data_IF_171643755906
#
_entry.id   IF_171643755906
#
_cell.length_a   1.000
_cell.length_b   1.000
_cell.length_c   1.000
_cell.angle_alpha   90.00
_cell.angle_beta   90.00
_cell.angle_gamma   90.00
#
_symmetry.space_group_name_H-M   'P 1'
#
loop_
_entity.id
_entity.type
_entity.pdbx_description
1 polymer ?
#
# COMPACT_ATOMS: atom_id res chain seq x y z
N UNK A 1 12.61 17.60 11.76
CA UNK A 1 13.97 16.68 12.95
C UNK A 1 13.72 15.54 11.96
N UNK A 2 14.70 14.20 12.14
CA UNK A 2 14.32 13.08 11.32
C UNK A 2 13.87 12.47 12.19
N UNK A 3 12.82 11.29 11.72
CA UNK A 3 11.63 10.18 12.39
C UNK A 3 13.03 9.04 12.94
N UNK A 4 12.85 8.72 13.75
CA UNK A 4 13.40 6.83 14.81
C UNK A 4 13.62 6.06 13.63
N UNK A 5 14.54 5.53 13.40
CA UNK A 5 14.64 4.60 12.80
C UNK A 5 15.27 3.17 13.55
N UNK A 6 15.01 2.05 12.86
CA UNK A 6 15.13 0.65 13.75
C UNK A 6 15.24 -0.40 12.35
N UNK A 7 16.00 -1.30 12.47
CA UNK A 7 16.66 -2.28 12.01
C UNK A 7 16.62 -3.50 12.84
N UNK A 8 17.11 -4.65 11.78
CA UNK A 8 17.04 -5.70 12.63
C UNK A 8 17.40 -6.08 14.11
N UNK A 9 18.68 -5.36 13.76
CA UNK A 9 19.32 -5.23 15.16
C UNK A 9 18.68 -4.55 16.34
N UNK A 10 17.61 -4.10 16.50
CA UNK A 10 17.20 -3.32 16.91
C UNK A 10 15.72 -3.76 17.46
N UNK A 11 15.38 -5.13 16.75
CA UNK A 11 13.94 -5.62 16.95
C UNK A 11 14.62 -7.27 17.42
N UNK A 12 13.27 -7.56 18.40
CA UNK A 12 13.83 -9.15 18.74
C UNK A 12 12.76 -9.57 17.96
N UNK A 13 12.91 -11.03 17.21
CA UNK A 13 11.74 -11.47 16.27
C UNK A 13 11.36 -12.50 17.32
N UNK A 14 11.87 -13.04 18.74
CA UNK A 14 11.56 -14.10 19.21
C UNK A 14 9.92 -13.40 19.80
N UNK A 15 9.44 -12.26 20.20
CA UNK A 15 8.07 -11.40 20.62
C UNK A 15 7.17 -12.37 19.48
N UNK A 16 7.28 -12.03 18.20
CA UNK A 16 6.39 -12.38 17.01
C UNK A 16 5.90 -13.70 16.81
N UNK A 17 7.14 -14.32 16.57
CA UNK A 17 7.14 -16.30 16.79
C UNK A 17 7.14 -16.66 18.19
N UNK A 18 6.75 -16.33 19.25
CA UNK A 18 5.98 -16.92 19.72
C UNK A 18 4.05 -16.83 20.21
N UNK A 19 3.75 -15.52 19.48
CA UNK A 19 2.46 -15.21 19.19
C UNK A 19 1.42 -16.12 18.45
N UNK A 20 0.66 -16.28 18.35
CA UNK A 20 -0.54 -16.75 17.61
C UNK A 20 -0.98 -15.57 16.76
N UNK A 21 -0.83 -15.42 15.48
CA UNK A 21 -0.94 -14.62 14.54
C UNK A 21 -1.93 -14.78 13.22
N UNK A 22 -2.79 -13.71 13.48
CA UNK A 22 -4.56 -14.32 12.99
C UNK A 22 -4.20 -12.76 11.27
N UNK A 23 -4.17 -13.45 10.24
CA UNK A 23 -4.13 -12.85 9.12
C UNK A 23 -5.39 -12.37 8.83
N UNK A 24 -6.21 -11.40 8.65
CA UNK A 24 -7.30 -11.00 8.39
C UNK A 24 -7.74 -10.56 6.67
N UNK A 25 -8.38 -11.21 5.45
CA UNK A 25 -8.01 -11.13 4.33
C UNK A 25 -6.57 -12.00 3.97
N UNK A 26 -6.59 -12.12 2.32
CA UNK A 26 -5.88 -12.75 1.99
C UNK A 26 -5.44 -12.59 0.20
N UNK A 27 -5.74 -11.17 -0.09
CA UNK A 27 -5.23 -10.74 -1.09
C UNK A 27 -3.87 -9.85 -1.44
N UNK A 28 -3.19 -9.07 -1.84
CA UNK A 28 -1.78 -8.38 -2.45
C UNK A 28 -0.90 -8.16 -1.04
N UNK A 29 -1.54 -7.68 0.15
CA UNK A 29 -0.78 -7.71 1.17
C UNK A 29 -1.24 -8.80 2.25
N UNK A 30 -2.34 -9.03 2.12
CA UNK A 30 -2.84 -10.19 3.04
C UNK A 30 -2.11 -11.26 2.46
N UNK A 31 -1.79 -11.84 1.86
CA UNK A 31 -0.79 -13.22 1.15
C UNK A 31 0.58 -13.09 1.50
N UNK A 32 1.09 -11.70 1.25
CA UNK A 32 2.35 -11.48 1.64
C UNK A 32 2.63 -11.32 2.90
N UNK A 33 2.10 -10.46 3.89
CA UNK A 33 2.03 -10.74 5.28
C UNK A 33 2.07 -12.15 5.87
N UNK A 34 1.24 -12.62 5.66
CA UNK A 34 1.31 -14.21 6.33
C UNK A 34 2.04 -15.79 5.86
N UNK A 35 2.97 -15.29 4.22
CA UNK A 35 4.02 -15.93 4.14
C UNK A 35 5.28 -15.38 4.70
N UNK A 36 5.30 -14.16 4.66
CA UNK A 36 6.93 -13.23 5.45
C UNK A 36 7.20 -14.12 6.77
N UNK A 37 5.77 -13.45 7.50
CA UNK A 37 5.57 -13.86 8.69
C UNK A 37 6.31 -15.62 9.10
N UNK A 38 5.46 -16.05 8.08
CA UNK A 38 5.74 -17.79 8.74
C UNK A 38 7.34 -18.03 8.49
N UNK A 39 7.53 -17.52 7.08
CA UNK A 39 8.44 -17.58 6.57
C UNK A 39 10.01 -17.49 7.75
N UNK A 40 9.54 -16.22 8.51
CA UNK A 40 10.60 -15.55 9.64
C UNK A 40 10.49 -16.33 11.01
N UNK A 41 9.52 -17.44 10.88
CA UNK A 41 9.63 -18.56 11.73
C UNK A 41 8.70 -18.64 12.81
N UNK A 42 7.41 -17.97 12.50
CA UNK A 42 6.04 -17.70 13.09
C UNK A 42 5.55 -19.36 13.32
N UNK A 43 5.64 -19.92 13.88
CA UNK A 43 4.47 -21.50 14.21
C UNK A 43 3.41 -21.40 13.62
N UNK A 44 2.53 -20.42 14.48
CA UNK A 44 1.30 -20.22 14.69
C UNK A 44 0.42 -18.66 13.62
N UNK A 45 0.35 -19.33 12.63
CA UNK A 45 -0.44 -18.43 11.17
C UNK A 45 -1.46 -18.63 11.02
N UNK A 46 -2.79 -18.15 11.24
CA UNK A 46 -3.64 -18.36 10.50
C UNK A 46 -4.48 -17.75 9.66
N UNK A 47 -5.22 -17.91 8.49
CA UNK A 47 -5.81 -16.85 7.94
C UNK A 47 -7.52 -16.86 7.81
N UNK A 48 -7.93 -15.42 8.02
CA UNK A 48 -9.36 -15.57 8.57
C UNK A 48 -10.01 -15.05 6.90
N UNK A 49 -11.06 -15.86 6.38
CA UNK A 49 -11.52 -15.60 4.73
C UNK A 49 -13.31 -15.96 5.09
N UNK A 50 -14.37 -15.29 4.40
CA UNK A 50 -15.19 -15.72 3.93
C UNK A 50 -15.37 -16.87 3.65
N UNK A 51 -16.50 -17.23 3.68
CA UNK A 51 -16.79 -18.82 3.13
C UNK A 51 -16.55 -18.86 1.33
N UNK A 52 -17.38 -17.59 0.65
CA UNK A 52 -17.29 -17.57 -0.64
C UNK A 52 -15.97 -16.85 -1.24
N UNK A 53 -15.29 -16.61 -0.08
CA UNK A 53 -13.60 -15.85 -0.67
C UNK A 53 -13.10 -16.62 -1.82
N UNK A 54 -12.92 -16.04 -3.10
CA UNK A 54 -12.00 -15.98 -3.92
C UNK A 54 -10.73 -16.91 -3.91
N UNK A 55 -10.18 -15.69 -2.66
CA UNK A 55 -8.93 -16.50 -2.63
C UNK A 55 -8.59 -17.49 -1.31
N UNK A 56 -9.95 -18.40 -0.81
CA UNK A 56 -9.52 -19.32 -0.05
C UNK A 56 -8.28 -20.62 -0.61
N UNK A 57 -9.11 -21.09 -1.79
CA UNK A 57 -8.52 -22.06 -2.47
C UNK A 57 -6.75 -21.50 -2.46
N UNK A 58 -6.51 -20.45 -2.83
CA UNK A 58 -5.22 -19.69 -2.75
C UNK A 58 -4.04 -19.98 -1.60
N UNK A 59 -5.13 -19.79 -0.40
CA UNK A 59 -4.32 -19.89 0.55
C UNK A 59 -4.46 -21.39 1.42
N UNK A 60 -5.08 -21.66 1.30
CA UNK A 60 -4.92 -23.38 1.99
C UNK A 60 -4.14 -24.29 0.59
N UNK A 61 -4.08 -23.62 -0.57
CA UNK A 61 -2.53 -24.03 -1.52
C UNK A 61 -1.28 -23.47 -0.95
N UNK A 62 -1.38 -22.32 -0.82
CA UNK A 62 0.21 -21.91 0.49
C UNK A 62 -0.03 -22.48 1.67
N UNK A 63 -0.82 -23.26 2.29
CA UNK A 63 -0.53 -24.17 3.17
C UNK A 63 -0.86 -23.52 4.73
N UNK A 64 -1.93 -22.63 4.40
CA UNK A 64 -2.61 -21.80 5.23
C UNK A 64 -3.84 -22.32 6.32
N UNK A 65 -4.39 -22.81 7.09
CA UNK A 65 -5.39 -23.10 8.16
C UNK A 65 -6.35 -21.75 7.69
N UNK A 66 -7.48 -21.69 7.35
CA UNK A 66 -8.76 -20.97 7.41
C UNK A 66 -9.80 -21.36 8.22
N UNK A 67 -10.22 -20.33 8.94
CA UNK A 67 -11.22 -19.76 10.01
C UNK A 67 -11.83 -19.03 9.32
N UNK A 68 -13.26 -18.76 10.15
CA UNK A 68 -13.98 -17.52 10.40
C UNK A 68 -13.36 -16.21 11.20
N UNK A 69 -13.47 -15.07 10.53
CA UNK A 69 -12.89 -13.72 11.57
C UNK A 69 -13.12 -14.29 13.01
N UNK A 70 -14.69 -13.97 13.66
CA UNK A 70 -14.74 -14.46 14.93
C UNK A 70 -13.75 -16.00 15.37
N UNK A 71 -13.91 -16.66 14.83
CA UNK A 71 -13.21 -17.72 15.43
C UNK A 71 -11.56 -17.39 15.84
N UNK A 72 -11.13 -17.14 14.54
CA UNK A 72 -9.47 -16.12 14.08
C UNK A 72 -9.47 -15.34 15.67
N UNK A 73 -10.10 -14.12 15.77
CA UNK A 73 -9.70 -13.20 16.84
C UNK A 73 -9.92 -13.76 18.37
N UNK A 74 -10.78 -14.72 18.33
CA UNK A 74 -10.57 -15.43 19.77
C UNK A 74 -9.44 -15.92 19.89
N UNK A 75 -8.82 -16.69 18.80
CA UNK A 75 -7.70 -17.60 19.21
C UNK A 75 -6.10 -17.10 19.15
N UNK A 76 -6.32 -15.64 18.53
CA UNK A 76 -4.84 -15.02 18.09
C UNK A 76 -4.23 -14.42 18.86
N UNK A 77 -3.65 -13.70 19.59
CA UNK A 77 -2.99 -12.99 20.12
C UNK A 77 -2.15 -11.57 19.44
N UNK A 78 -2.20 -11.51 18.00
CA UNK A 78 -1.27 -10.26 16.94
C UNK A 78 -2.83 -11.09 16.15
N UNK A 79 -3.97 -9.75 15.31
CA UNK A 79 -4.65 -9.76 14.59
C UNK A 79 -4.26 -8.52 13.68
N UNK A 80 -3.82 -9.24 12.45
CA UNK A 80 -3.82 -8.12 11.72
C UNK A 80 -4.70 -8.00 10.34
N UNK A 81 -5.35 -7.32 10.53
CA UNK A 81 -6.38 -6.76 8.99
C UNK A 81 -5.69 -5.89 7.85
N UNK A 82 -5.73 -6.63 6.96
CA UNK A 82 -5.69 -6.54 5.73
C UNK A 82 -6.87 -6.85 4.48
N UNK A 83 -7.95 -6.61 5.12
CA UNK A 83 -8.96 -6.34 3.92
C UNK A 83 -8.85 -5.16 3.17
N UNK A 84 -9.92 -4.32 2.42
CA UNK A 84 -10.08 -3.47 2.00
C UNK A 84 -10.54 -2.21 3.12
N UNK A 85 -9.91 -1.11 3.40
CA UNK A 85 -10.16 -0.06 3.93
C UNK A 85 -11.28 0.14 4.60
N UNK A 86 -12.27 0.32 3.56
CA UNK A 86 -13.80 0.54 3.44
C UNK A 86 -14.85 -0.53 3.80
N UNK A 87 -14.40 -2.04 4.07
CA UNK A 87 -14.89 -3.20 4.83
C UNK A 87 -14.88 -2.98 5.96
N UNK A 88 -13.48 -2.26 6.69
CA UNK A 88 -13.02 -1.88 8.22
C UNK A 88 -14.18 -2.03 8.92
N UNK A 89 -14.88 -0.90 8.88
CA UNK A 89 -16.07 -0.72 9.28
C UNK A 89 -17.25 -1.36 10.16
N UNK A 90 -17.37 -2.21 8.88
CA UNK A 90 -18.54 -3.07 9.13
C UNK A 90 -18.15 -4.73 10.06
N UNK A 91 -16.94 -5.05 9.03
CA UNK A 91 -16.07 -6.36 9.43
C UNK A 91 -15.88 -5.91 11.27
N UNK A 92 -14.98 -5.10 11.40
CA UNK A 92 -14.79 -4.65 13.14
C UNK A 92 -15.62 -4.84 13.54
N UNK A 93 -17.44 -3.89 13.45
CA UNK A 93 -18.44 -3.76 14.36
C UNK A 93 -19.00 -5.40 14.68
N UNK A 94 -18.99 -6.27 13.58
CA UNK A 94 -19.67 -7.34 13.31
C UNK A 94 -19.08 -8.53 13.73
N UNK A 95 -17.56 -8.80 13.39
CA UNK A 95 -16.83 -10.21 13.80
C UNK A 95 -15.96 -9.73 14.86
N UNK A 96 -14.67 -8.62 14.37
CA UNK A 96 -13.66 -8.51 15.17
C UNK A 96 -14.08 -7.66 16.72
N UNK A 97 -14.76 -7.21 16.55
CA UNK A 97 -14.78 -6.01 18.23
C UNK A 97 -15.27 -7.04 19.17
N UNK A 98 -16.64 -7.96 18.94
CA UNK A 98 -17.55 -8.91 19.73
C UNK A 98 -16.88 -10.13 20.36
N UNK A 99 -14.91 -10.01 19.52
CA UNK A 99 -14.40 -11.85 19.82
C UNK A 99 -13.26 -10.99 20.52
N UNK A 100 -12.74 -9.11 20.91
CA UNK A 100 -11.41 -9.05 21.46
C UNK A 100 -11.25 -9.23 22.68
N UNK A 101 -10.57 -9.42 23.10
CA UNK A 101 -9.67 -9.42 24.78
C UNK A 101 -8.62 -8.65 24.43
N UNK A 102 -8.92 -8.59 26.25
CA UNK A 102 -7.54 -7.61 26.72
C UNK A 102 -6.30 -8.26 26.47
N UNK A 103 -5.28 -7.01 26.05
CA UNK A 103 -3.88 -7.42 25.67
C UNK A 103 -3.44 -7.89 24.57
N UNK A 104 -4.65 -8.26 23.45
CA UNK A 104 -4.36 -8.47 22.17
C UNK A 104 -3.73 -7.43 21.49
N UNK A 105 -3.07 -7.28 20.19
CA UNK A 105 -2.88 -6.85 19.68
C UNK A 105 -3.70 -6.33 17.93
N UNK A 106 -3.91 -5.15 17.48
CA UNK A 106 -4.41 -5.20 16.44
C UNK A 106 -3.57 -4.74 15.39
N UNK A 107 -3.21 -5.19 14.00
CA UNK A 107 -2.08 -4.25 13.46
C UNK A 107 -3.16 -4.10 12.34
N UNK A 108 -2.70 -2.79 11.57
CA UNK A 108 -3.09 -2.07 10.28
C UNK A 108 -2.28 -2.08 9.77
N UNK A 109 -1.99 -2.39 8.50
CA UNK A 109 -0.99 -1.92 6.85
C UNK A 109 -1.22 -0.29 6.85
N UNK A 110 -2.50 0.13 6.98
CA UNK A 110 -2.97 1.79 6.56
C UNK A 110 -3.68 2.35 7.52
N UNK A 111 -3.47 3.48 8.06
CA UNK A 111 -4.22 4.43 9.27
C UNK A 111 -5.11 4.45 8.61
N UNK A 112 -6.22 4.52 7.73
CA UNK A 112 -7.74 5.21 7.09
C UNK A 112 -8.54 4.71 8.08
N UNK A 113 -8.74 3.44 8.78
CA UNK A 113 -9.92 2.91 9.30
C UNK A 113 -9.65 3.72 10.74
N UNK A 114 -8.42 3.85 11.14
CA UNK A 114 -8.12 4.53 12.79
C UNK A 114 -8.87 5.76 12.64
N UNK A 115 -7.81 6.51 11.97
CA UNK A 115 -7.33 7.75 11.81
C UNK A 115 -8.71 8.59 11.57
N UNK A 116 -9.74 8.03 10.86
CA UNK A 116 -11.28 8.67 11.13
C UNK A 116 -12.09 8.21 11.42
N UNK A 117 -11.80 7.18 12.68
CA UNK A 117 -12.57 6.87 13.32
C UNK A 117 -14.24 6.05 12.89
N UNK A 118 -13.32 5.06 11.90
CA UNK A 118 -14.41 4.29 11.26
C UNK A 118 -14.19 3.09 11.82
N UNK A 119 -13.33 2.85 12.74
CA UNK A 119 -12.43 1.87 13.82
C UNK A 119 -12.22 2.17 14.98
N UNK A 120 -13.20 2.19 16.35
CA UNK A 120 -12.95 2.31 17.26
C UNK A 120 -12.29 1.16 18.10
N UNK A 121 -11.04 0.91 18.37
CA UNK A 121 -10.53 -0.19 19.27
C UNK A 121 -11.19 0.22 20.35
N UNK A 122 -11.61 -1.43 21.83
CA UNK A 122 -11.25 -0.76 23.16
C UNK A 122 -10.10 -0.64 23.25
N UNK A 123 -10.09 0.38 24.82
CA UNK A 123 -8.95 0.78 25.89
C UNK A 123 -8.12 -0.55 26.06
N UNK A 124 -8.59 -1.42 26.03
CA UNK A 124 -7.76 -2.42 26.28
C UNK A 124 -6.96 -3.62 25.65
N UNK A 125 -6.58 -2.80 24.53
CA UNK A 125 -6.30 -3.42 23.30
C UNK A 125 -4.61 -2.85 22.44
N UNK A 126 -4.11 -3.31 22.56
CA UNK A 126 -2.73 -2.29 21.52
C UNK A 126 -3.45 -2.18 20.21
N UNK A 127 -3.07 -1.05 19.67
CA UNK A 127 -3.10 -0.83 17.97
C UNK A 127 -2.35 -0.25 17.64
N UNK A 128 -1.60 -0.86 16.71
CA UNK A 128 -0.79 -0.79 16.07
C UNK A 128 -0.47 -0.40 14.17
N UNK A 129 0.13 0.41 13.47
CA UNK A 129 0.50 0.67 12.00
C UNK A 129 1.48 0.04 12.09
N UNK A 130 1.27 -0.93 10.84
CA UNK A 130 2.70 -1.71 10.34
C UNK A 130 2.46 -1.53 8.64
N UNK A 131 3.00 -0.70 8.05
CA UNK A 131 2.82 -0.10 6.51
C UNK A 131 4.09 -0.41 5.85
N UNK A 132 3.96 -1.81 5.72
CA UNK A 132 5.46 -1.84 3.94
C UNK A 132 5.13 -1.28 3.22
N UNK A 133 6.17 -0.32 2.66
CA UNK A 133 5.66 0.78 1.88
C UNK A 133 6.51 -0.19 0.51
N UNK A 134 5.68 -0.58 -0.04
CA UNK A 134 4.87 -1.38 -1.64
C UNK A 134 4.19 -1.95 -2.22
N UNK A 135 4.25 -2.68 -3.35
CA UNK A 135 3.05 -3.35 -3.71
C UNK A 135 3.36 -4.72 -3.26
N UNK A 136 2.02 -5.36 -2.87
CA UNK A 136 2.19 -6.92 -1.43
C UNK A 136 3.63 -7.47 -2.53
N UNK A 137 2.86 -8.34 -4.01
CA UNK A 137 3.70 -9.22 -4.46
C UNK A 137 4.82 -8.77 -4.30
N UNK A 138 5.17 -7.50 -4.97
CA UNK A 138 6.66 -6.99 -5.06
C UNK A 138 7.56 -6.84 -3.76
N UNK A 139 7.02 -6.61 -2.79
CA UNK A 139 7.27 -6.90 -1.38
C UNK A 139 7.64 -8.27 -0.92
N UNK A 140 6.78 -9.50 -1.48
CA UNK A 140 6.94 -10.58 -1.76
C UNK A 140 8.51 -11.13 -2.13
N UNK A 141 8.50 -10.69 -3.34
CA UNK A 141 9.66 -11.21 -4.01
C UNK A 141 10.43 -10.57 -3.88
N UNK A 142 11.39 -9.43 -3.11
CA UNK A 142 12.14 -8.53 -2.47
C UNK A 142 12.51 -9.36 -1.28
N UNK A 143 11.54 -9.74 -0.34
CA UNK A 143 11.55 -10.31 0.39
C UNK A 143 12.60 -11.65 0.47
N UNK A 144 12.03 -12.82 -0.62
CA UNK A 144 12.60 -13.97 -0.76
C UNK A 144 13.84 -13.69 -1.28
N UNK A 145 14.16 -12.74 -2.02
CA UNK A 145 15.77 -12.11 -2.34
C UNK A 145 16.44 -12.23 -1.33
N UNK A 146 16.17 -12.22 0.15
CA UNK A 146 16.82 -12.01 1.11
C UNK A 146 16.70 -10.20 1.86
N UNK A 147 16.00 -8.93 0.55
CA UNK A 147 16.08 -7.79 0.57
C UNK A 147 14.73 -7.64 1.90
N UNK A 148 14.64 -5.96 1.90
CA UNK A 148 13.45 -5.42 2.12
C UNK A 148 13.14 -4.27 1.94
N UNK A 149 11.70 -4.05 2.40
CA UNK A 149 11.31 -2.54 2.17
C UNK A 149 11.08 -1.70 2.97
N UNK A 150 11.38 -0.67 3.00
CA UNK A 150 11.03 0.57 4.13
C UNK A 150 9.57 0.64 4.71
N UNK A 151 9.57 0.61 6.44
CA UNK A 151 7.86 0.41 6.28
C UNK A 151 7.61 1.80 7.51
N UNK A 152 6.45 2.30 7.00
CA UNK A 152 5.56 2.92 8.27
C UNK A 152 5.42 2.32 9.48
N UNK A 153 5.57 3.11 10.82
CA UNK A 153 5.66 2.32 12.05
C UNK A 153 5.01 2.85 12.75
N UNK A 154 3.57 2.88 13.59
CA UNK A 154 3.43 3.68 14.37
C UNK A 154 2.82 2.84 15.57
N UNK A 155 2.26 3.52 17.23
CA UNK A 155 1.68 3.01 18.04
C UNK A 155 0.73 3.90 18.44
N UNK A 156 -0.54 3.50 18.42
CA UNK A 156 -1.50 4.20 18.19
C UNK A 156 -2.11 4.13 19.34
N UNK A 157 -2.47 3.16 20.23
CA UNK A 157 -2.22 3.09 21.61
C UNK A 157 -2.06 1.62 22.20
N UNK A 158 -1.14 1.88 23.36
CA UNK A 158 0.04 0.70 24.40
C UNK A 158 -1.33 0.19 25.21
N UNK A 159 -2.11 -0.38 25.41
CA UNK A 159 -2.88 -0.83 26.25
C UNK A 159 -1.90 -1.85 27.46
N UNK A 160 -1.31 -2.71 26.74
CA UNK A 160 -0.22 -3.72 27.64
C UNK A 160 1.47 -3.38 27.87
N UNK A 161 1.48 -1.85 27.47
CA UNK A 161 3.03 -1.33 27.89
C UNK A 161 4.10 -2.05 26.71
N UNK A 162 3.74 -2.87 25.65
CA UNK A 162 4.20 -3.88 24.91
C UNK A 162 4.24 -3.35 23.40
N UNK A 163 3.27 -2.53 23.36
CA UNK A 163 3.02 -2.66 21.65
C UNK A 163 4.07 -2.22 20.93
N UNK A 164 5.10 -1.47 21.12
CA UNK A 164 6.28 -0.94 20.46
C UNK A 164 6.72 -2.00 20.15
N UNK A 165 7.60 -2.86 20.97
CA UNK A 165 8.11 -3.93 20.75
C UNK A 165 7.76 -4.77 19.92
N UNK A 166 6.21 -5.23 20.09
CA UNK A 166 5.63 -6.15 19.30
C UNK A 166 5.52 -5.58 17.93
N UNK A 167 5.08 -4.67 17.72
CA UNK A 167 5.16 -3.91 16.44
C UNK A 167 6.21 -3.88 15.62
N UNK A 168 7.17 -3.33 16.07
CA UNK A 168 8.78 -3.80 16.00
C UNK A 168 8.90 -5.07 15.06
N UNK A 169 8.90 -5.91 15.94
CA UNK A 169 8.88 -7.49 15.95
C UNK A 169 8.19 -7.83 15.00
N UNK A 170 7.00 -7.81 14.63
CA UNK A 170 6.22 -7.74 13.23
C UNK A 170 6.85 -7.60 12.40
N UNK A 171 6.89 -6.11 12.25
CA UNK A 171 7.71 -5.51 11.01
C UNK A 171 8.86 -5.88 10.67
N UNK A 172 10.07 -6.51 11.22
CA UNK A 172 10.96 -7.29 11.18
C UNK A 172 10.72 -8.03 10.60
N UNK A 173 9.48 -9.31 10.94
CA UNK A 173 9.07 -10.91 10.73
C UNK A 173 8.81 -10.35 8.79
N UNK A 174 8.34 -8.99 8.37
CA UNK A 174 7.96 -8.88 6.74
C UNK A 174 9.13 -8.59 6.56
N UNK A 175 10.39 -8.45 6.77
CA UNK A 175 11.68 -8.34 6.21
C UNK A 175 11.97 -6.42 6.49
N UNK A 176 11.08 -5.83 6.99
CA UNK A 176 11.36 -4.35 7.04
C UNK A 176 12.46 -4.03 7.70
N UNK A 177 13.34 -4.76 8.69
CA UNK A 177 14.26 -4.11 9.45
C UNK A 177 15.90 -4.71 8.78
N UNK A 178 15.87 -5.08 7.32
CA UNK A 178 16.69 -5.40 6.55
C UNK A 178 16.80 -4.04 5.79
N UNK A 179 15.68 -3.35 5.66
CA UNK A 179 16.01 -2.19 5.04
C UNK A 179 15.90 -0.73 5.97
N UNK A 180 14.84 -0.29 6.80
CA UNK A 180 14.28 0.67 8.02
C UNK A 180 12.97 0.59 7.96
N UNK A 181 12.91 0.44 9.35
CA UNK A 181 11.40 1.03 9.69
C UNK A 181 11.74 2.79 10.47
N UNK A 182 11.08 3.12 10.18
CA UNK A 182 10.40 4.17 10.38
C UNK A 182 9.28 4.61 11.16
N UNK A 183 9.28 5.18 12.59
CA UNK A 183 8.43 5.53 13.60
C UNK A 183 7.95 7.00 12.88
N UNK A 184 6.57 6.61 12.87
CA UNK A 184 5.64 7.79 12.55
C UNK A 184 4.31 8.24 13.15
N UNK A 185 3.86 8.87 13.14
CA UNK A 185 1.66 8.54 13.75
C UNK A 185 1.12 8.02 12.48
N UNK A 186 -0.02 7.62 13.22
CA UNK A 186 -1.61 6.90 12.23
C UNK A 186 -1.72 7.84 11.26
N UNK A 187 -2.09 9.29 11.69
CA UNK A 187 -1.94 10.34 10.87
C UNK A 187 -1.37 10.70 10.12
N UNK A 188 0.11 10.90 10.11
CA UNK A 188 0.71 10.82 9.07
C UNK A 188 1.25 10.08 8.48
N UNK A 189 1.04 8.89 8.50
CA UNK A 189 0.66 7.64 7.44
C UNK A 189 -0.57 7.78 6.62
N UNK A 190 -1.53 8.05 7.68
CA UNK A 190 -2.79 7.76 6.24
C UNK A 190 -2.93 9.26 5.71
N UNK A 191 -2.36 10.54 6.03
CA UNK A 191 -2.80 11.72 5.46
C UNK A 191 -1.81 11.42 3.92
N UNK A 192 -0.63 10.68 4.35
CA UNK A 192 0.52 10.86 3.55
C UNK A 192 0.23 10.14 2.59
N UNK A 193 -0.07 8.90 2.60
CA UNK A 193 -0.22 7.81 2.22
C UNK A 193 -1.59 8.18 0.77
N UNK A 194 -2.85 8.83 1.53
CA UNK A 194 -3.59 8.97 0.81
C UNK A 194 -3.29 10.43 -0.27
N UNK A 195 -2.88 10.99 -0.05
CA UNK A 195 -1.92 12.22 -0.53
C UNK A 195 -1.32 11.71 -1.69
N UNK A 196 -0.04 11.03 -1.87
CA UNK A 196 0.86 10.27 -2.43
C UNK A 196 0.23 9.56 -3.67
N UNK A 197 -0.23 8.37 -3.21
CA UNK A 197 -1.29 7.68 -4.63
C UNK A 197 -2.44 8.64 -5.10
N UNK A 198 -3.14 9.74 -4.52
CA UNK A 198 -3.61 10.63 -5.57
C UNK A 198 -3.27 11.52 -6.46
N UNK A 199 -2.09 11.88 -5.73
CA UNK A 199 -1.30 12.79 -6.58
C UNK A 199 -0.19 12.85 -7.18
N UNK A 200 0.60 11.85 -6.81
CA UNK A 200 1.75 11.30 -7.90
C UNK A 200 1.86 9.73 -8.13
N UNK A 201 1.68 9.02 -7.38
CA UNK A 201 1.83 7.33 -7.50
C UNK A 201 0.98 6.92 -8.28
N UNK A 202 -0.59 6.39 -8.39
CA UNK A 202 -1.59 6.54 -9.04
C UNK A 202 -2.43 7.17 -9.74
N UNK A 203 -2.87 8.60 -9.19
CA UNK A 203 -3.66 9.43 -10.20
C UNK A 203 -2.66 10.29 -11.15
N UNK A 204 -1.79 11.00 -10.07
CA UNK A 204 -0.90 11.87 -11.18
C UNK A 204 0.15 11.33 -12.17
N UNK A 205 0.32 10.08 -11.98
CA UNK A 205 1.00 9.31 -13.11
C UNK A 205 0.37 8.63 -13.98
N UNK A 206 -0.97 8.23 -13.95
CA UNK A 206 -2.21 7.58 -15.04
C UNK A 206 -2.36 8.76 -15.98
N UNK A 207 -2.56 10.02 -15.43
CA UNK A 207 -3.25 10.91 -15.75
C UNK A 207 -1.93 11.74 -16.71
N UNK A 208 -0.89 12.06 -16.29
CA UNK A 208 0.42 12.30 -17.29
C UNK A 208 1.08 11.83 -18.16
N UNK A 209 1.15 10.30 -18.19
CA UNK A 209 1.12 9.74 -18.93
C UNK A 209 -0.02 9.20 -20.15
N UNK A 210 -1.39 9.27 -19.80
CA UNK A 210 -2.20 9.19 -20.72
C UNK A 210 -2.30 10.31 -21.91
N UNK A 211 -2.27 11.57 -20.96
CA UNK A 211 -2.80 12.77 -21.59
C UNK A 211 -1.15 13.42 -22.50
N UNK A 212 -0.31 12.71 -22.02
CA UNK A 212 1.10 12.73 -23.06
C UNK A 212 0.77 11.97 -24.01
N UNK A 213 0.30 10.29 -24.21
CA UNK A 213 0.41 9.64 -24.81
C UNK A 213 -0.62 10.20 -26.31
N UNK A 214 -1.84 10.07 -25.47
CA UNK A 214 -2.99 11.12 -26.38
C UNK A 214 -2.44 12.38 -27.15
N UNK A 215 -2.06 13.16 -26.76
CA UNK A 215 -1.52 14.32 -27.55
C UNK A 215 -0.55 14.38 -28.31
N UNK A 216 0.05 13.27 -28.40
CA UNK A 216 1.11 12.64 -29.57
C UNK A 216 -0.06 12.18 -30.36
N UNK A 217 -0.73 11.27 -29.97
CA UNK A 217 -1.51 10.20 -31.25
C UNK A 217 -2.54 11.17 -31.71
N UNK A 218 -3.43 12.10 -31.47
CA UNK A 218 -3.95 13.28 -31.47
C UNK A 218 -3.11 13.89 -32.61
N UNK A 219 -1.77 14.83 -32.50
CA UNK A 219 -1.73 14.54 -33.69
C UNK A 219 -0.57 13.85 -35.07
N UNK A 220 -1.42 12.99 -34.87
CA UNK A 220 -1.10 12.09 -36.05
C UNK A 220 0.33 10.88 -35.76
N UNK A 221 0.75 11.43 -34.33
CA UNK A 221 2.07 9.80 -34.41
C UNK A 221 1.65 8.83 -34.24
N UNK A 222 2.25 7.80 -34.61
CA UNK A 222 2.27 6.35 -34.18
C UNK A 222 1.68 5.87 -32.71
N UNK A 223 0.84 5.19 -32.51
CA UNK A 223 0.63 4.67 -31.14
C UNK A 223 1.80 4.44 -30.42
N UNK A 224 2.49 3.11 -31.15
CA UNK A 224 3.81 2.56 -30.52
C UNK A 224 4.92 3.48 -30.02
N UNK A 225 5.02 4.99 -31.16
CA UNK A 225 6.53 6.30 -30.88
C UNK A 225 5.44 6.30 -29.65
N UNK A 226 4.54 6.81 -29.70
CA UNK A 226 3.22 8.03 -28.07
C UNK A 226 4.01 6.91 -27.20
N UNK A 227 3.36 5.68 -27.22
CA UNK A 227 3.34 4.70 -25.94
C UNK A 227 5.45 4.32 -25.37
N UNK A 228 6.38 4.61 -26.14
CA UNK A 228 7.64 4.41 -25.79
C UNK A 228 7.71 5.66 -25.24
N UNK A 229 7.67 7.04 -25.86
CA UNK A 229 8.06 7.92 -25.61
C UNK A 229 7.32 8.69 -23.90
N UNK A 230 5.83 8.22 -24.03
CA UNK A 230 5.33 8.40 -22.71
C UNK A 230 5.19 7.28 -21.42
N UNK A 231 5.16 6.13 -21.79
CA UNK A 231 4.78 5.08 -21.04
C UNK A 231 6.21 4.51 -20.68
N UNK A 232 6.84 3.72 -21.68
CA UNK A 232 8.50 2.92 -21.22
C UNK A 232 9.53 3.56 -20.95
N UNK A 233 9.77 4.89 -21.57
CA UNK A 233 11.12 5.56 -21.47
C UNK A 233 11.18 6.15 -19.91
N UNK A 234 9.56 6.48 -19.37
CA UNK A 234 9.43 6.66 -17.68
C UNK A 234 10.16 5.66 -16.83
N UNK A 235 9.96 4.43 -17.02
CA UNK A 235 10.66 3.53 -16.59
C UNK A 235 11.79 4.18 -16.40
N UNK A 236 12.46 3.88 -17.12
CA UNK A 236 13.80 4.19 -16.98
C UNK A 236 14.22 5.53 -16.35
N UNK A 237 13.71 6.65 -17.07
CA UNK A 237 13.80 7.61 -15.66
C UNK A 237 13.73 7.53 -14.65
N UNK A 238 12.43 7.13 -14.18
CA UNK A 238 12.46 7.15 -12.62
C UNK A 238 13.27 5.91 -12.15
N UNK A 239 13.83 4.60 -12.46
CA UNK A 239 14.91 3.81 -11.92
C UNK A 239 16.05 4.59 -12.03
N UNK A 240 16.65 5.95 -12.80
CA UNK A 240 18.06 6.88 -12.58
C UNK A 240 17.59 7.78 -11.49
N UNK A 241 16.14 8.17 -11.63
CA UNK A 241 15.93 8.75 -10.26
C UNK A 241 16.24 8.72 -9.49
N UNK A 242 15.48 7.14 -9.00
CA UNK A 242 15.81 6.11 -7.81
C UNK A 242 17.05 6.31 -7.00
N UNK A 243 18.01 5.71 -8.43
CA UNK A 243 19.35 5.33 -7.98
C UNK A 243 20.06 6.77 -7.58
N UNK A 244 20.25 7.44 -8.33
CA UNK A 244 20.95 8.70 -8.31
C UNK A 244 20.54 10.12 -7.93
N UNK A 245 18.92 10.41 -7.03
CA UNK A 245 18.46 11.13 -6.89
C UNK A 245 18.18 12.19 -8.28
N UNK A 246 17.14 13.00 -7.78
CA UNK A 246 16.82 14.34 -8.76
C UNK A 246 18.18 15.05 -9.37
N UNK A 247 19.22 15.64 -8.98
CA UNK A 247 19.93 16.33 -9.21
C UNK A 247 21.32 15.01 -10.42
N UNK A 248 21.54 14.28 -9.42
CA UNK A 248 22.51 12.70 -10.30
C UNK A 248 21.79 12.13 -11.53
N UNK A 249 21.00 11.94 -11.50
CA UNK A 249 19.80 11.25 -12.63
C UNK A 249 20.10 12.49 -13.75
N UNK A 250 19.48 13.96 -13.41
CA UNK A 250 19.57 15.07 -14.54
C UNK A 250 20.79 14.90 -15.33
N UNK A 251 21.66 14.68 -14.48
CA UNK A 251 23.04 14.57 -14.93
C UNK A 251 23.50 13.70 -15.51
N UNK A 252 22.58 12.56 -15.94
CA UNK A 252 22.72 11.90 -16.84
C UNK A 252 22.34 11.21 -18.38
N UNK A 253 20.96 12.78 -17.67
CA UNK A 253 20.59 12.44 -19.54
C UNK A 253 21.32 13.72 -20.16
N UNK A 254 20.95 13.95 -21.82
CA UNK A 254 21.11 15.17 -22.09
C UNK A 254 20.83 16.17 -22.01
N UNK A 255 22.28 16.92 -22.60
CA UNK A 255 21.42 18.33 -22.51
C UNK A 255 20.30 19.03 -23.04
N UNK A 256 20.08 18.19 -24.12
CA UNK A 256 18.49 19.09 -24.88
C UNK A 256 17.36 18.60 -23.67
N UNK A 257 17.29 16.82 -23.24
CA UNK A 257 16.19 16.52 -22.31
C UNK A 257 16.44 17.76 -21.05
N UNK A 258 17.39 18.11 -20.45
CA UNK A 258 17.81 18.51 -18.91
C UNK A 258 17.29 19.98 -19.50
N UNK A 259 17.70 20.50 -20.07
CA UNK A 259 17.16 21.84 -20.98
C UNK A 259 15.82 21.74 -20.98
N UNK A 260 15.11 21.46 -21.73
CA UNK A 260 13.79 20.87 -21.85
C UNK A 260 13.21 20.77 -21.11
N UNK A 261 13.19 19.73 -19.90
CA UNK A 261 12.77 19.63 -18.73
C UNK A 261 12.63 20.68 -18.00
N UNK A 262 13.34 21.46 -18.08
CA UNK A 262 13.60 23.22 -16.64
C UNK A 262 12.95 23.80 -17.43
N UNK A 263 12.87 24.13 -18.43
CA UNK A 263 12.09 24.72 -19.60
C UNK A 263 10.53 24.38 -19.29
N UNK A 264 9.63 22.96 -19.60
CA UNK A 264 8.59 22.65 -19.89
C UNK A 264 7.99 21.92 -18.98
N UNK A 265 8.80 21.93 -17.29
CA UNK A 265 7.99 21.23 -16.32
C UNK A 265 7.16 21.97 -16.07
N UNK A 266 7.99 23.39 -15.21
CA UNK A 266 6.83 24.47 -14.63
C UNK A 266 5.87 24.65 -15.84
N UNK A 267 5.85 24.28 -16.75
CA UNK A 267 4.78 24.97 -17.67
C UNK A 267 3.61 23.49 -17.37
N UNK A 268 3.70 22.47 -17.32
CA UNK A 268 2.76 20.96 -16.80
C UNK A 268 2.53 20.98 -15.10
N UNK A 269 3.55 21.16 -14.81
CA UNK A 269 3.22 21.30 -12.72
C UNK A 269 3.77 23.07 -12.66
N UNK A 270 2.61 23.74 -12.88
CA UNK A 270 2.76 24.95 -12.38
C UNK A 270 2.24 25.54 -10.95
N UNK A 271 1.79 26.69 -10.73
CA UNK A 271 1.02 26.90 -9.14
C UNK A 271 -0.10 26.25 -9.19
N UNK A 272 -1.06 26.60 -10.39
CA UNK A 272 -2.30 26.09 -10.29
C UNK A 272 -1.96 24.62 -9.98
N UNK A 273 -1.26 23.80 -10.45
CA UNK A 273 -1.38 22.46 -10.13
C UNK A 273 -1.13 22.10 -8.60
N UNK A 274 -0.07 23.16 -8.06
CA UNK A 274 0.50 23.11 -6.86
C UNK A 274 -0.79 23.10 -5.86
N UNK A 275 -1.41 24.12 -5.97
CA UNK A 275 -2.83 24.77 -5.54
C UNK A 275 -3.45 23.75 -5.40
N UNK A 276 -3.79 22.87 -6.55
CA UNK A 276 -4.81 21.53 -6.58
C UNK A 276 -3.83 20.52 -5.56
N UNK A 277 -2.86 20.25 -5.84
CA UNK A 277 -2.24 19.46 -4.74
C UNK A 277 -2.49 19.59 -3.02
N UNK A 278 -2.72 21.10 -2.97
CA UNK A 278 -3.39 21.63 -1.92
C UNK A 278 -4.32 21.48 -1.16
N UNK A 279 -5.30 21.92 -2.19
CA UNK A 279 -6.47 21.32 -1.99
C UNK A 279 -7.20 20.17 -1.61
N UNK A 280 -6.72 18.99 -2.41
CA UNK A 280 -6.17 17.72 -2.41
C UNK A 280 -5.93 17.34 -0.93
N UNK A 281 -5.29 17.56 -0.52
CA UNK A 281 -4.40 17.33 0.72
C UNK A 281 -5.30 17.57 1.85
N UNK A 282 -6.17 18.90 1.83
CA UNK A 282 -7.08 19.20 2.59
C UNK A 282 -7.92 18.91 2.24
N UNK A 283 -8.91 17.85 1.57
CA UNK A 283 -9.52 17.09 1.02
C UNK A 283 -9.37 15.68 1.68
N UNK A 284 -8.18 15.59 2.25
CA UNK A 284 -7.93 14.24 2.66
C UNK A 284 -7.94 14.33 4.26
N UNK A 285 -6.86 15.45 4.77
CA UNK A 285 -7.24 16.01 6.16
C UNK A 285 -8.58 16.35 6.51
N UNK A 286 -9.03 16.83 5.79
CA UNK A 286 -10.98 17.30 6.13
C UNK A 286 -11.82 15.68 6.23
N UNK A 287 -11.07 14.55 5.91
CA UNK A 287 -11.95 13.81 5.95
C UNK A 287 -12.96 13.85 4.51
N UNK A 288 -12.74 14.44 3.66
CA UNK A 288 -14.16 14.57 2.72
C UNK A 288 -14.20 13.90 1.35
N UNK A 289 -12.59 13.30 1.60
CA UNK A 289 -12.04 12.31 0.22
C UNK A 289 -13.00 10.59 1.42
N UNK A 290 -12.49 10.39 2.47
CA UNK A 290 -13.13 9.31 3.04
C UNK A 290 -14.54 9.14 2.94
N UNK A 291 -15.56 10.51 3.63
CA UNK A 291 -16.58 10.61 3.21
C UNK A 291 -17.66 9.91 1.72
N UNK A 292 -16.59 10.55 0.38
CA UNK A 292 -17.01 9.99 -0.74
C UNK A 292 -16.82 8.33 -1.06
N UNK A 293 -15.79 7.99 -0.42
CA UNK A 293 -15.60 6.73 -0.73
C UNK A 293 -16.14 5.89 -0.08
N UNK A 294 -16.23 5.79 1.82
CA UNK A 294 -17.24 5.40 1.76
C UNK A 294 -18.95 5.04 1.42
N UNK A 295 -19.00 6.46 1.35
CA UNK A 295 -20.64 6.57 0.28
C UNK A 295 -20.67 5.85 -0.57
N UNK A 296 -19.66 5.51 -1.88
CA UNK A 296 -19.55 4.57 -2.86
C UNK A 296 -19.74 3.30 -2.44
N UNK A 297 -19.20 2.95 -1.54
CA UNK A 297 -18.72 1.28 -1.25
C UNK A 297 -20.00 1.16 -0.69
N UNK A 298 -21.17 1.70 0.27
CA UNK A 298 -21.91 1.33 1.10
C UNK A 298 -23.03 0.86 0.05
N UNK A 299 -23.23 2.22 -1.29
CA UNK A 299 -24.02 2.02 -2.71
C UNK A 299 -23.48 0.74 -3.60
N UNK A 300 -22.39 0.09 -3.28
CA UNK A 300 -21.77 -1.02 -3.78
C UNK A 300 -20.72 -0.69 -5.10
N UNK A 301 -20.46 0.73 -5.01
CA UNK A 301 -19.33 1.02 -5.25
C UNK A 301 -19.55 1.56 -7.07
N UNK A 302 -20.87 2.28 -7.61
CA UNK A 302 -21.38 2.43 -9.19
C UNK A 302 -20.31 3.51 -9.56
N UNK A 303 -19.40 4.67 -8.38
CA UNK A 303 -18.19 5.65 -9.25
C UNK A 303 -17.10 4.32 -9.44
N UNK A 304 -16.70 4.07 -8.54
CA UNK A 304 -15.33 2.97 -8.88
C UNK A 304 -15.66 2.04 -10.07
N UNK A 305 -17.21 1.28 -9.84
CA UNK A 305 -16.87 0.39 -11.12
C UNK A 305 -16.89 1.16 -12.60
N UNK A 306 -17.55 2.07 -12.75
CA UNK A 306 -18.20 3.17 -13.65
C UNK A 306 -16.17 3.72 -14.30
N UNK A 307 -15.73 4.27 -13.01
CA UNK A 307 -14.25 4.50 -13.64
C UNK A 307 -13.17 3.17 -13.95
N UNK A 308 -13.26 2.22 -14.02
CA UNK A 308 -13.02 0.57 -13.82
C UNK A 308 -13.27 0.31 -15.40
N UNK A 309 -14.83 0.16 -15.66
CA UNK A 309 -15.12 0.39 -17.28
C UNK A 309 -14.73 1.14 -18.01
N UNK A 310 -14.49 2.52 -17.70
CA UNK A 310 -13.99 3.46 -18.63
C UNK A 310 -12.69 3.61 -18.96
N UNK A 311 -12.01 2.81 -18.26
CA UNK A 311 -10.84 2.61 -17.91
C UNK A 311 -10.47 1.23 -19.09
N UNK A 312 -10.89 0.49 -19.05
CA UNK A 312 -10.71 -0.90 -19.91
C UNK A 312 -10.70 -0.70 -21.53
N UNK A 313 -9.68 -1.05 -22.12
CA UNK A 313 -9.39 -1.19 -23.64
C UNK A 313 -9.48 0.31 -24.25
N UNK A 314 -8.32 0.92 -23.21
CA UNK A 314 -7.97 2.19 -23.30
C UNK A 314 -6.79 1.65 -25.01
N UNK A 315 -6.53 2.39 -25.82
CA UNK A 315 -5.35 2.63 -27.62
C UNK A 315 -4.04 1.85 -26.30
N UNK A 316 -4.00 3.07 -25.12
CA UNK A 316 -2.41 3.03 -24.53
C UNK A 316 -2.20 1.21 -23.90
N UNK A 317 -3.35 0.92 -23.41
CA UNK A 317 -2.85 -0.79 -22.77
C UNK A 317 -3.23 -1.74 -24.54
N UNK A 318 -3.52 -1.30 -25.40
CA UNK A 318 -4.05 -2.23 -26.41
C UNK A 318 -2.68 -1.95 -27.19
N UNK A 319 -2.12 -1.01 -27.39
CA UNK A 319 -0.64 -0.75 -28.13
C UNK A 319 0.58 -1.28 -27.38
N UNK A 320 0.12 -1.23 -26.15
CA UNK A 320 0.63 -2.39 -24.71
C UNK A 320 1.01 -3.29 -25.09
N UNK A 321 -0.19 -4.16 -24.99
CA UNK A 321 -0.29 -5.43 -25.53
C UNK A 321 0.32 -5.98 -26.94
N UNK A 322 0.03 -5.23 -28.39
CA UNK A 322 0.69 -5.25 -29.31
C UNK A 322 2.09 -5.31 -29.33
N UNK A 323 3.05 -4.73 -28.69
CA UNK A 323 4.22 -4.70 -28.15
C UNK A 323 4.75 -5.49 -27.25
N UNK A 324 3.90 -6.19 -26.59
CA UNK A 324 4.44 -6.91 -25.38
C UNK A 324 4.39 -8.71 -26.76
N UNK A 325 3.60 -8.45 -28.11
CA UNK A 325 3.46 -9.76 -28.47
C UNK A 325 4.84 -9.61 -29.88
N UNK A 326 5.35 -8.67 -30.28
CA UNK A 326 6.52 -8.07 -31.03
C UNK A 326 7.78 -8.67 -30.09
N UNK A 327 7.63 -8.71 -28.87
CA UNK A 327 8.88 -8.76 -28.02
C UNK A 327 8.85 -10.45 -27.70
N UNK A 328 7.76 -11.19 -27.98
CA UNK A 328 8.39 -12.36 -28.12
C UNK A 328 7.59 -13.30 -28.93
N UNK A 329 7.85 -12.73 -29.99
CA UNK A 329 7.41 -13.19 -31.39
C UNK A 329 8.97 -13.75 -32.59
#
# INVERSE_FOLDING_TARGET
MSLPVYRDRDCDLSLIAASKVLIIGYGSQGRTHALNVRDSGVAQVKVALKEGSKTRVKAESDGFEIVTVSDGVLWADVIVVLTSDEAHQRLFADEIAPQLRENQALIFAHGLSVNFGLVVPPAGVDVLLVSPKGIGPRIRDIYVAGEGVFCLFAVHQDASGRAKVLGLSYAAALGCGRKGILETTMKDECESDLFGEQVVLCGGTRELVTSGFQTLVDAGYPPEVAWFETCYELKLVVDLLWELGMSGGFGKISNTAEYGAYLTGPRIINDSSKAEMAGVLKDVQSGAFVKRLMSDFDAGSPDLNARRKALNGNLLDATKAYLDGVANG
#
